data_IF_511335817739
#
_entry.id   IF_511335817739
#
_cell.length_a   1.000
_cell.length_b   1.000
_cell.length_c   1.000
_cell.angle_alpha   90.00
_cell.angle_beta   90.00
_cell.angle_gamma   90.00
#
_symmetry.space_group_name_H-M   'P 1'
#
loop_
_entity.id
_entity.type
_entity.pdbx_description
1 polymer ?
#
# COMPACT_ATOMS: atom_id res chain seq x y z
N UNK A 1 10.53 7.72 12.23
CA UNK A 1 10.96 7.76 10.53
C UNK A 1 9.80 8.05 9.84
N UNK A 2 9.72 9.23 9.25
CA UNK A 2 8.72 9.31 8.54
C UNK A 2 8.57 8.64 7.31
N UNK A 3 7.42 7.64 6.95
CA UNK A 3 7.52 6.93 6.00
C UNK A 3 6.46 7.46 5.12
N UNK A 4 5.73 8.31 5.23
CA UNK A 4 4.90 8.64 4.14
C UNK A 4 4.49 10.86 4.06
N UNK A 5 5.47 11.37 3.19
CA UNK A 5 5.43 12.70 3.39
C UNK A 5 4.28 13.41 2.15
N UNK A 6 3.22 13.68 2.73
CA UNK A 6 2.54 14.36 1.40
C UNK A 6 2.43 15.62 0.30
N UNK A 7 2.78 16.09 -0.42
CA UNK A 7 2.37 17.33 -1.13
C UNK A 7 1.34 18.12 -0.94
N UNK A 8 0.78 18.98 0.07
CA UNK A 8 -0.68 19.29 -0.18
C UNK A 8 -0.37 20.19 -1.18
N UNK A 9 0.36 20.96 -2.03
CA UNK A 9 0.09 21.91 -2.88
C UNK A 9 -0.63 21.33 -4.15
N UNK A 10 -0.24 20.28 -4.40
CA UNK A 10 -0.17 19.54 -5.51
C UNK A 10 -1.35 18.56 -6.11
N UNK A 11 -2.10 18.74 -7.41
CA UNK A 11 -3.70 18.18 -7.29
C UNK A 11 -3.71 17.06 -8.70
N UNK A 12 -3.70 16.15 -7.85
CA UNK A 12 -4.17 15.33 -6.85
C UNK A 12 -2.83 15.86 -5.84
N UNK A 13 -2.69 15.78 -4.21
CA UNK A 13 -1.90 15.50 -3.48
C UNK A 13 -0.61 14.31 -3.61
N UNK A 14 0.28 14.47 -3.96
CA UNK A 14 1.29 13.24 -4.28
C UNK A 14 2.00 13.24 -3.13
N UNK A 15 2.47 11.99 -2.95
CA UNK A 15 3.24 11.48 -1.89
C UNK A 15 4.58 11.93 -2.69
N UNK A 16 5.74 12.04 -1.94
CA UNK A 16 6.70 12.21 -2.11
C UNK A 16 7.55 11.06 -1.16
N UNK A 17 7.07 10.05 -0.76
CA UNK A 17 7.41 9.23 0.24
C UNK A 17 8.94 8.49 -0.64
N UNK A 18 9.79 8.04 0.22
CA UNK A 18 10.79 7.72 -0.22
C UNK A 18 10.55 5.75 -0.35
N UNK A 19 10.39 5.68 -1.68
CA UNK A 19 10.54 4.67 -2.57
C UNK A 19 11.66 3.59 -1.83
N UNK A 20 12.61 4.05 -2.01
CA UNK A 20 14.03 3.08 -1.52
C UNK A 20 13.64 2.20 0.03
N UNK A 21 12.28 3.11 0.69
CA UNK A 21 12.16 2.22 1.93
C UNK A 21 12.03 0.79 1.57
N UNK A 22 11.34 0.33 0.76
CA UNK A 22 11.02 -1.13 0.31
C UNK A 22 11.53 -1.28 -0.64
N UNK A 23 12.76 -2.43 -0.51
CA UNK A 23 13.63 -2.90 -1.73
C UNK A 23 13.03 -4.20 -2.16
N UNK A 24 12.14 -4.46 -3.09
CA UNK A 24 11.75 -5.78 -3.28
C UNK A 24 12.31 -6.30 -3.69
N UNK A 25 13.74 -6.52 -4.68
CA UNK A 25 14.21 -7.08 -5.65
C UNK A 25 15.62 -7.71 -4.63
N UNK A 26 16.00 -7.04 -3.66
CA UNK A 26 16.78 -7.59 -2.65
C UNK A 26 16.41 -7.13 -1.38
N UNK A 27 15.54 -8.16 -0.46
CA UNK A 27 15.19 -7.68 0.55
C UNK A 27 16.26 -7.86 1.83
N UNK A 28 16.18 -6.97 2.91
CA UNK A 28 17.06 -7.23 3.92
C UNK A 28 15.86 -8.15 4.92
N UNK A 29 16.48 -8.65 6.08
CA UNK A 29 16.17 -9.41 7.32
C UNK A 29 14.97 -8.44 7.88
N UNK A 30 15.11 -6.79 7.96
CA UNK A 30 14.64 -6.01 8.64
C UNK A 30 13.39 -5.18 8.00
N UNK A 31 13.09 -5.34 6.18
CA UNK A 31 12.03 -5.47 5.80
C UNK A 31 11.17 -6.00 6.20
N UNK A 32 11.08 -7.32 7.06
CA UNK A 32 10.19 -7.74 7.19
C UNK A 32 10.07 -8.16 8.73
N UNK A 33 10.75 -7.34 9.26
CA UNK A 33 10.56 -6.95 10.39
C UNK A 33 10.07 -5.51 11.31
N UNK A 34 11.21 -5.06 11.71
CA UNK A 34 11.35 -3.59 11.92
C UNK A 34 11.18 -2.45 10.51
N UNK A 35 10.53 -2.75 9.57
CA UNK A 35 10.55 -1.61 8.51
C UNK A 35 8.74 -2.43 8.53
N UNK A 36 8.26 -3.85 8.53
CA UNK A 36 7.00 -3.96 8.50
C UNK A 36 6.31 -3.91 9.30
N UNK A 37 6.71 -3.20 11.07
CA UNK A 37 6.14 -2.78 12.04
C UNK A 37 5.84 -1.53 12.23
N UNK A 38 6.84 -0.99 11.52
CA UNK A 38 6.95 0.41 11.75
C UNK A 38 5.54 0.44 10.43
N UNK A 39 5.35 0.27 9.52
CA UNK A 39 4.57 0.45 8.62
C UNK A 39 3.12 0.59 9.15
N UNK A 40 3.07 -0.96 9.85
CA UNK A 40 1.70 -1.60 10.41
C UNK A 40 1.59 -0.15 11.53
N UNK A 41 2.37 -0.02 12.47
CA UNK A 41 2.15 1.17 13.52
C UNK A 41 1.56 2.58 12.82
N UNK A 42 2.45 2.84 11.88
CA UNK A 42 1.70 3.83 11.36
C UNK A 42 0.16 3.77 10.13
N UNK A 43 -0.31 3.03 9.47
CA UNK A 43 -0.74 2.64 9.15
C UNK A 43 -2.50 2.40 10.28
N UNK A 44 -2.10 1.48 10.94
CA UNK A 44 -3.12 1.97 12.28
C UNK A 44 -4.16 2.74 13.06
N UNK A 45 -3.38 4.08 12.53
CA UNK A 45 -4.09 5.82 13.12
C UNK A 45 -3.68 6.47 11.77
N UNK A 46 -5.69 6.16 10.76
CA UNK A 46 -5.57 6.15 9.27
C UNK A 46 -5.59 7.71 9.26
N UNK A 47 -5.38 8.19 8.15
CA UNK A 47 -5.52 9.80 8.25
C UNK A 47 -5.76 10.17 6.58
N UNK A 48 -7.02 10.86 6.41
CA UNK A 48 -7.68 11.22 5.18
C UNK A 48 -6.92 12.70 4.53
N UNK A 49 -6.33 12.81 3.43
CA UNK A 49 -6.62 13.87 2.60
C UNK A 49 -7.38 14.41 1.94
N UNK A 50 -8.33 15.06 2.69
CA UNK A 50 -9.49 15.91 2.08
C UNK A 50 -9.36 17.47 1.18
N UNK A 51 -9.98 17.75 0.39
CA UNK A 51 -10.09 18.88 -0.33
C UNK A 51 -11.22 19.54 0.07
N UNK A 52 -11.05 20.72 0.70
CA UNK A 52 -11.71 21.46 1.63
C UNK A 52 -11.79 22.96 1.23
N UNK A 53 -12.89 23.70 1.51
CA UNK A 53 -13.18 25.28 1.01
C UNK A 53 -13.68 25.08 0.02
N UNK A 54 -14.40 26.37 -0.71
CA UNK A 54 -15.65 26.78 -1.84
C UNK A 54 -14.45 27.70 -3.08
N UNK A 55 -15.22 27.14 -4.40
CA UNK A 55 -14.96 28.41 -5.36
C UNK A 55 -12.94 28.20 -5.36
N UNK A 56 -12.76 29.21 -5.75
CA UNK A 56 -11.12 29.37 -5.96
C UNK A 56 -10.49 28.93 -4.41
N UNK A 57 -10.79 29.01 -3.10
CA UNK A 57 -9.95 28.51 -2.49
C UNK A 57 -10.24 27.23 -1.64
N UNK A 58 -10.25 26.41 -2.81
CA UNK A 58 -10.35 24.91 -2.70
C UNK A 58 -8.45 24.98 -2.17
N UNK A 59 -8.06 24.04 -0.95
CA UNK A 59 -7.08 23.52 -0.48
C UNK A 59 -6.92 22.00 -0.01
N UNK A 60 -5.87 21.36 0.08
CA UNK A 60 -6.13 19.66 0.35
C UNK A 60 -5.65 20.03 2.13
N UNK A 61 -5.82 19.50 2.74
CA UNK A 61 -5.43 18.91 4.42
C UNK A 61 -5.83 17.55 4.56
N UNK A 62 -4.98 16.92 5.62
CA UNK A 62 -4.64 16.09 6.01
C UNK A 62 -5.99 16.07 7.30
N UNK A 63 -6.40 15.15 7.48
CA UNK A 63 -7.50 15.01 8.31
C UNK A 63 -7.85 13.56 9.11
N UNK A 64 -7.45 13.50 10.70
CA UNK A 64 -7.35 12.20 10.78
C UNK A 64 -9.08 11.84 10.71
N UNK A 65 -9.10 10.28 10.97
CA UNK A 65 -10.28 9.20 10.49
C UNK A 65 -10.49 8.93 12.33
N UNK A 66 -11.06 9.75 13.08
CA UNK A 66 -11.42 9.22 14.48
C UNK A 66 -11.87 8.53 14.42
N UNK A 67 -12.94 8.20 13.96
CA UNK A 67 -13.68 6.67 13.62
C UNK A 67 -13.17 5.37 13.53
N UNK A 68 -11.80 5.63 12.95
CA UNK A 68 -10.63 4.86 12.30
C UNK A 68 -12.02 3.75 11.30
N UNK A 69 -12.51 4.42 10.71
CA UNK A 69 -13.78 4.26 9.64
C UNK A 69 -12.95 3.68 8.05
N UNK A 70 -11.31 4.14 7.79
CA UNK A 70 -10.83 3.55 6.85
C UNK A 70 -9.26 2.50 7.63
N UNK A 71 -8.82 1.99 6.94
CA UNK A 71 -8.25 0.82 7.04
C UNK A 71 -8.14 -0.14 7.49
N UNK A 72 -10.05 -0.92 7.76
CA UNK A 72 -10.31 -1.50 8.91
C UNK A 72 -9.53 -2.94 8.57
N UNK A 73 -9.60 -3.44 9.41
CA UNK A 73 -8.43 -4.70 9.19
C UNK A 73 -9.01 -5.84 8.33
N UNK A 74 -10.15 -6.18 8.36
CA UNK A 74 -10.66 -6.79 7.04
C UNK A 74 -10.73 -6.46 5.92
N UNK A 75 -10.76 -4.81 5.41
CA UNK A 75 -10.45 -4.63 4.31
C UNK A 75 -8.96 -4.55 3.90
N UNK A 76 -7.66 -4.21 4.73
CA UNK A 76 -6.42 -4.44 4.68
C UNK A 76 -6.32 -6.00 4.32
N UNK A 77 -6.79 -6.55 4.96
CA UNK A 77 -6.62 -8.43 4.80
C UNK A 77 -7.35 -8.77 3.12
N UNK A 78 -8.48 -8.07 2.85
CA UNK A 78 -8.72 -8.66 1.20
C UNK A 78 -7.96 -7.67 0.22
N UNK A 79 -6.95 -6.66 0.45
CA UNK A 79 -5.83 -6.66 -0.25
C UNK A 79 -4.52 -7.61 -0.37
N UNK A 80 -4.67 -8.06 1.01
CA UNK A 80 -3.33 -9.15 1.06
C UNK A 80 -4.20 -10.41 0.58
N UNK A 81 -5.17 -11.05 0.99
CA UNK A 81 -5.78 -11.83 -0.05
C UNK A 81 -5.37 -12.07 -1.73
N UNK A 82 -5.75 -10.94 -1.93
CA UNK A 82 -5.81 -10.80 -3.51
C UNK A 82 -4.47 -10.56 -4.01
N UNK A 83 -2.78 -10.08 -3.01
CA UNK A 83 -1.51 -10.42 -3.80
C UNK A 83 -1.39 -12.14 -3.18
N UNK A 84 -1.89 -12.45 -2.32
CA UNK A 84 -1.59 -14.01 -2.12
C UNK A 84 -2.26 -14.89 -3.39
N UNK A 85 -3.51 -14.46 -3.62
CA UNK A 85 -4.24 -15.18 -4.89
C UNK A 85 -3.15 -15.21 -6.07
N UNK A 86 -2.92 -13.94 -6.56
CA UNK A 86 -1.62 -13.84 -7.56
C UNK A 86 -0.59 -13.92 -7.37
N UNK A 87 0.10 -13.90 -6.02
CA UNK A 87 1.16 -15.08 -6.05
C UNK A 87 1.05 -16.29 -6.30
N UNK A 88 0.13 -17.21 -5.70
CA UNK A 88 -0.11 -18.49 -6.42
C UNK A 88 -0.58 -18.80 -7.52
N UNK A 89 -1.21 -18.05 -8.30
CA UNK A 89 -1.16 -18.11 -9.48
C UNK A 89 -0.35 -17.76 -10.65
N UNK A 90 0.69 -17.29 -10.12
CA UNK A 90 1.83 -16.84 -10.67
C UNK A 90 3.00 -17.80 -10.70
N UNK A 91 2.96 -19.31 -11.12
CA UNK A 91 3.82 -20.22 -10.23
C UNK A 91 5.43 -20.06 -11.74
N UNK A 92 5.23 -19.52 -12.78
CA UNK A 92 5.80 -19.21 -13.60
C UNK A 92 6.39 -18.01 -14.09
N UNK A 93 7.03 -17.50 -14.88
CA UNK A 93 7.20 -16.73 -15.87
C UNK A 93 6.42 -16.02 -16.73
N UNK A 94 5.95 -17.13 -17.51
CA UNK A 94 4.52 -17.28 -18.67
C UNK A 94 3.62 -16.89 -18.08
N UNK A 95 3.14 -17.64 -17.23
CA UNK A 95 1.99 -17.57 -16.16
C UNK A 95 1.89 -16.05 -15.42
N UNK A 96 2.95 -15.57 -14.67
CA UNK A 96 3.13 -14.30 -14.36
C UNK A 96 2.77 -13.13 -15.28
N UNK A 97 3.88 -13.40 -16.80
CA UNK A 97 3.54 -12.52 -17.39
C UNK A 97 2.30 -12.13 -18.04
N UNK A 98 1.13 -12.91 -18.68
CA UNK A 98 -0.44 -12.94 -18.59
C UNK A 98 -1.00 -12.98 -17.28
N UNK A 99 -0.64 -12.61 -16.36
CA UNK A 99 -1.31 -11.78 -14.83
C UNK A 99 -0.84 -10.64 -14.93
N UNK A 100 0.03 -9.96 -14.90
CA UNK A 100 0.69 -8.56 -14.99
C UNK A 100 -0.09 -7.55 -15.20
N UNK A 101 -1.38 -7.72 -16.23
CA UNK A 101 -1.95 -6.39 -16.24
C UNK A 101 -3.04 -6.53 -14.80
N UNK A 102 -3.29 -7.46 -14.40
CA UNK A 102 -4.20 -7.53 -13.68
C UNK A 102 -3.70 -7.41 -11.87
N UNK A 103 -2.43 -8.33 -11.72
CA UNK A 103 -1.48 -7.60 -10.34
C UNK A 103 -1.55 -6.01 -10.51
N UNK A 104 -1.30 -5.44 -11.26
CA UNK A 104 -1.37 -3.62 -11.94
C UNK A 104 -2.46 -3.14 -11.38
N UNK A 105 -3.46 -3.74 -11.90
CA UNK A 105 -4.91 -3.29 -11.46
C UNK A 105 -5.66 -2.89 -10.19
N UNK A 106 -4.32 -3.38 -9.17
CA UNK A 106 -4.93 -3.79 -7.81
C UNK A 106 -4.70 -2.44 -7.38
N UNK A 107 -3.96 -1.55 -8.30
CA UNK A 107 -3.68 0.58 -7.87
C UNK A 107 -5.49 0.50 -8.15
N UNK A 108 -5.40 0.70 -9.08
CA UNK A 108 -7.20 0.95 -9.46
C UNK A 108 -7.87 0.43 -7.93
N UNK A 109 -8.02 -0.54 -7.74
CA UNK A 109 -8.83 -1.31 -6.68
C UNK A 109 -8.33 -0.52 -5.65
N UNK A 110 -7.16 0.09 -5.10
CA UNK A 110 -7.08 0.71 -4.05
C UNK A 110 -7.15 2.30 -3.86
N UNK A 111 -7.03 2.91 -5.01
CA UNK A 111 -7.53 4.19 -5.30
C UNK A 111 -9.21 4.22 -5.30
N UNK A 112 -9.99 2.80 -6.03
CA UNK A 112 -11.68 3.49 -5.50
C UNK A 112 -12.03 2.68 -4.37
N UNK A 113 -10.92 2.15 -3.27
CA UNK A 113 -11.36 1.98 -1.92
C UNK A 113 -11.03 3.33 -1.27
N UNK A 114 -10.11 4.21 -1.75
CA UNK A 114 -9.58 5.22 -0.86
C UNK A 114 -11.04 6.00 -1.53
N UNK A 115 -11.34 6.26 -2.70
CA UNK A 115 -12.50 7.18 -2.94
C UNK A 115 -13.77 6.93 -2.36
N UNK A 116 -14.08 5.61 -1.71
CA UNK A 116 -14.98 5.11 -0.86
C UNK A 116 -14.43 5.07 0.83
N UNK A 117 -13.65 5.74 0.50
CA UNK A 117 -12.95 6.05 2.10
C UNK A 117 -12.73 4.99 3.44
N UNK A 118 -12.48 3.59 2.76
CA UNK A 118 -12.42 2.29 3.31
C UNK A 118 -10.71 2.06 3.38
N UNK A 119 -9.98 2.60 2.77
CA UNK A 119 -8.14 3.07 2.88
C UNK A 119 -7.82 4.56 2.89
N UNK A 120 -6.91 4.62 3.55
CA UNK A 120 -6.34 6.28 3.75
C UNK A 120 -5.39 6.00 2.81
N UNK A 121 -4.57 7.18 2.22
CA UNK A 121 -3.81 8.02 1.55
C UNK A 121 -2.26 6.82 1.82
N UNK A 122 -2.10 7.25 3.00
CA UNK A 122 -1.01 6.01 3.37
C UNK A 122 -0.97 4.94 3.30
N UNK A 123 -1.95 4.40 2.92
CA UNK A 123 -2.07 2.66 2.90
C UNK A 123 -1.72 2.65 0.88
N UNK A 124 -2.60 3.85 0.48
CA UNK A 124 -2.50 3.67 -1.19
C UNK A 124 -1.22 4.03 -2.03
N UNK A 125 -0.24 4.88 -0.89
CA UNK A 125 0.83 5.48 -1.33
C UNK A 125 2.06 3.84 -0.88
N UNK A 126 2.03 3.33 0.16
CA UNK A 126 2.54 2.24 0.56
C UNK A 126 2.22 1.01 -0.68
N UNK A 127 1.22 0.72 -0.96
CA UNK A 127 0.62 0.05 -1.94
C UNK A 127 1.31 0.16 -3.06
N UNK A 128 1.20 1.20 -3.76
CA UNK A 128 1.55 2.09 -4.65
C UNK A 128 3.08 1.51 -4.97
N UNK A 129 3.44 1.91 -3.99
CA UNK A 129 5.07 1.39 -3.92
C UNK A 129 5.58 0.73 -3.77
N UNK A 130 5.31 -0.06 -3.48
CA UNK A 130 5.65 -1.63 -3.29
C UNK A 130 5.08 -2.08 -4.81
N UNK A 131 3.68 -2.36 -5.47
CA UNK A 131 2.87 -2.78 -6.53
C UNK A 131 4.07 -2.17 -7.90
N UNK A 132 4.11 -0.93 -7.46
CA UNK A 132 5.31 0.00 -8.80
C UNK A 132 6.23 -0.77 -8.88
N UNK A 133 7.10 -1.63 -8.06
CA UNK A 133 8.35 -2.16 -8.59
C UNK A 133 8.35 -3.36 -9.63
N UNK A 134 7.05 -4.12 -9.19
CA UNK A 134 6.81 -5.03 -10.44
C UNK A 134 6.42 -5.08 -10.99
N UNK A 135 7.62 -4.32 -12.33
CA UNK A 135 7.37 -3.76 -13.58
C UNK A 135 7.77 -4.86 -15.23
N UNK A 136 8.17 -5.62 -15.10
CA UNK A 136 8.81 -6.41 -15.69
C UNK A 136 8.32 -8.05 -15.66
N UNK A 137 7.63 -8.45 -16.96
CA UNK A 137 7.20 -10.20 -16.94
C UNK A 137 8.35 -10.87 -16.97
N UNK A 138 9.81 -10.65 -16.34
CA UNK A 138 10.55 -12.14 -16.10
C UNK A 138 11.00 -12.28 -14.48
N UNK A 139 11.51 -13.31 -13.79
CA UNK A 139 12.14 -14.02 -13.13
C UNK A 139 12.66 -12.67 -11.77
N UNK A 140 12.88 -11.35 -12.25
CA UNK A 140 12.97 -10.73 -11.36
C UNK A 140 11.86 -10.11 -10.84
N UNK A 141 10.92 -9.54 -12.33
CA UNK A 141 9.37 -9.07 -11.31
C UNK A 141 8.57 -10.23 -10.52
N UNK A 142 8.33 -11.23 -10.88
CA UNK A 142 8.10 -12.47 -10.37
C UNK A 142 8.67 -12.72 -8.70
N UNK A 143 10.18 -12.53 -8.04
CA UNK A 143 10.30 -12.49 -6.95
C UNK A 143 10.52 -11.08 -6.45
N UNK A 144 10.27 -9.58 -7.07
CA UNK A 144 9.56 -8.62 -6.39
C UNK A 144 8.12 -9.00 -6.00
N UNK A 145 7.24 -9.79 -6.34
CA UNK A 145 6.09 -10.61 -6.35
C UNK A 145 5.70 -11.12 -4.85
N UNK A 146 6.95 -12.14 -4.96
CA UNK A 146 6.61 -12.71 -4.14
C UNK A 146 7.41 -12.42 -2.57
N UNK A 147 8.18 -11.28 -2.44
CA UNK A 147 8.74 -10.59 -1.66
C UNK A 147 7.39 -9.46 -1.32
N UNK A 148 6.96 -8.76 -2.13
CA UNK A 148 5.72 -8.13 -1.66
C UNK A 148 4.93 -8.85 -0.86
N UNK A 149 4.13 -10.34 -1.59
CA UNK A 149 3.33 -10.81 -0.17
C UNK A 149 3.84 -11.56 1.03
N UNK A 150 5.22 -11.63 0.63
CA UNK A 150 6.27 -12.09 2.50
C UNK A 150 5.32 -10.68 3.70
N UNK A 151 6.41 -9.36 2.95
CA UNK A 151 6.31 -7.62 3.41
C UNK A 151 4.44 -7.61 3.69
N UNK A 152 4.13 -8.00 3.14
CA UNK A 152 2.68 -7.89 3.57
C UNK A 152 2.18 -8.95 4.38
N UNK A 153 2.26 -10.06 4.63
CA UNK A 153 1.93 -10.86 5.74
C UNK A 153 2.99 -10.74 7.18
N UNK A 154 4.03 -10.27 6.77
CA UNK A 154 4.25 -9.67 8.10
C UNK A 154 4.03 -8.06 8.68
N UNK A 155 3.51 -7.42 7.75
CA UNK A 155 2.44 -6.38 7.75
C UNK A 155 1.53 -6.41 8.51
N UNK A 156 0.61 -7.77 8.07
CA UNK A 156 -0.58 -8.24 8.54
C UNK A 156 -0.05 -8.55 10.01
N UNK A 157 0.63 -9.30 10.38
CA UNK A 157 0.89 -9.76 11.94
C UNK A 157 1.19 -8.57 12.85
N UNK A 158 1.44 -7.61 12.25
CA UNK A 158 2.00 -6.47 13.37
C UNK A 158 0.40 -5.43 13.34
N UNK A 159 0.03 -5.35 12.47
CA UNK A 159 -1.38 -5.20 12.05
C UNK A 159 -2.00 -5.21 12.73
N UNK A 160 -2.77 -6.59 12.82
CA UNK A 160 -3.45 -7.15 14.13
C UNK A 160 -2.80 -6.64 15.21
N UNK A 161 -1.48 -6.32 16.01
CA UNK A 161 -1.12 -6.38 17.33
C UNK A 161 -1.33 -4.84 17.43
N UNK A 162 -1.08 -4.13 16.69
CA UNK A 162 -1.25 -2.42 16.24
C UNK A 162 -2.53 -1.96 16.54
N UNK A 163 -3.48 -2.74 15.86
CA UNK A 163 -5.15 -2.38 15.62
C UNK A 163 -6.25 -3.75 16.28
N UNK A 164 -6.21 -4.20 17.12
CA UNK A 164 -6.29 -5.29 18.10
C UNK A 164 -8.03 -5.53 17.72
N UNK A 165 -8.96 -4.46 17.08
CA UNK A 165 -10.31 -4.23 16.96
C UNK A 165 -10.61 -4.60 15.74
#
# INVERSE_FOLDING_TARGET
MDIFSFNLATNPPLCSCNTKIFPLDKPDAKLFDETAKAVAEELANPQLIKEIGQGKNKQWKVIEDKNKKANAPTQIRKFYDEVCLWAEKTQSVEIFERNLPFIKMMNAKAAYARGRELVDDKFVAWFSSCLGQITTANSEGLIRLHNFRTLFEAFVGFYKLARPK
#
